data_IF_547580148829
#
_entry.id   IF_547580148829
#
_cell.length_a   1.000
_cell.length_b   1.000
_cell.length_c   1.000
_cell.angle_alpha   90.00
_cell.angle_beta   90.00
_cell.angle_gamma   90.00
#
_symmetry.space_group_name_H-M   'P 1'
#
loop_
_entity.id
_entity.type
_entity.pdbx_description
1 polymer ?
#
# COMPACT_ATOMS: atom_id res chain seq x y z
N UNK A 1 -9.36 16.02 -46.68
CA UNK A 1 -8.49 16.48 -46.13
C UNK A 1 -9.28 16.61 -44.33
N UNK A 2 -8.51 15.51 -43.72
CA UNK A 2 -8.81 15.18 -42.82
C UNK A 2 -8.38 16.31 -41.40
N UNK A 3 -9.03 17.21 -40.91
CA UNK A 3 -8.49 18.07 -39.98
C UNK A 3 -8.01 17.48 -38.23
N UNK A 4 -7.08 17.14 -38.16
CA UNK A 4 -7.07 16.51 -36.73
C UNK A 4 -6.78 17.80 -35.84
N UNK A 5 -7.50 18.01 -34.56
CA UNK A 5 -8.07 18.55 -33.69
C UNK A 5 -7.05 18.45 -32.83
N UNK A 6 -5.47 18.75 -32.20
CA UNK A 6 -4.98 18.54 -31.04
C UNK A 6 -5.72 18.88 -29.81
N UNK A 7 -5.14 17.86 -28.64
CA UNK A 7 -5.50 17.69 -27.77
C UNK A 7 -4.64 18.14 -26.69
N UNK A 8 -5.63 19.12 -26.00
CA UNK A 8 -4.21 19.84 -24.70
C UNK A 8 -3.80 19.36 -23.76
N UNK A 9 -2.44 19.05 -23.52
CA UNK A 9 -1.66 18.18 -22.56
C UNK A 9 -1.95 19.49 -20.79
N UNK A 10 -2.77 18.38 -20.13
CA UNK A 10 -2.63 19.57 -18.94
C UNK A 10 -1.84 18.71 -18.01
N UNK A 11 -0.99 19.83 -17.67
CA UNK A 11 0.10 20.01 -16.95
C UNK A 11 -0.11 19.76 -15.31
N UNK A 12 0.27 18.83 -15.13
CA UNK A 12 0.21 18.32 -13.85
C UNK A 12 1.23 18.58 -13.34
N UNK A 13 1.48 19.79 -12.04
CA UNK A 13 2.59 19.95 -10.96
C UNK A 13 2.01 19.40 -10.11
N UNK A 14 2.78 18.47 -9.58
CA UNK A 14 2.63 17.62 -7.86
C UNK A 14 2.94 18.92 -6.75
N UNK A 15 2.58 19.37 -5.79
CA UNK A 15 3.49 20.16 -4.52
C UNK A 15 4.15 19.04 -3.77
N UNK A 16 5.31 18.82 -3.71
CA UNK A 16 6.57 18.19 -3.30
C UNK A 16 6.13 18.60 -1.31
N UNK A 17 5.08 17.86 -1.04
CA UNK A 17 5.45 17.83 0.54
C UNK A 17 6.40 17.38 1.29
N UNK A 18 6.61 18.17 2.08
CA UNK A 18 8.08 18.60 3.08
C UNK A 18 8.03 17.28 3.90
N UNK A 19 9.35 16.85 4.52
CA UNK A 19 9.95 15.43 4.36
C UNK A 19 10.13 15.45 5.99
N UNK A 20 9.56 14.41 6.94
CA UNK A 20 10.05 14.08 7.98
C UNK A 20 11.39 13.18 7.92
N UNK A 21 12.93 13.42 7.84
CA UNK A 21 13.83 12.56 7.44
C UNK A 21 14.43 12.03 8.44
N UNK A 22 14.07 10.86 8.33
CA UNK A 22 14.24 9.77 9.19
C UNK A 22 16.16 9.20 8.19
N UNK A 23 17.05 8.68 9.06
CA UNK A 23 18.63 8.71 9.11
C UNK A 23 18.83 8.03 7.31
N UNK A 24 19.62 8.58 6.97
CA UNK A 24 20.36 8.45 5.74
C UNK A 24 21.04 7.42 5.36
N UNK A 25 20.05 6.34 5.03
CA UNK A 25 20.34 4.98 4.62
C UNK A 25 20.65 4.83 3.05
N UNK A 26 21.58 4.69 2.29
CA UNK A 26 21.49 4.56 0.75
C UNK A 26 19.76 4.01 0.17
N UNK A 27 19.49 4.14 -0.63
CA UNK A 27 18.21 4.12 -1.09
C UNK A 27 18.13 3.26 -2.10
N UNK A 28 19.16 2.51 -1.85
CA UNK A 28 19.16 1.32 -3.28
C UNK A 28 19.48 -0.40 -2.39
N UNK A 29 18.76 -1.13 -1.55
CA UNK A 29 19.05 -2.38 -1.22
C UNK A 29 17.83 -3.23 -1.23
N UNK A 30 16.87 -2.45 -1.14
CA UNK A 30 15.11 -3.28 -1.35
C UNK A 30 14.37 -2.69 -2.33
N UNK A 31 13.74 -3.78 -2.87
CA UNK A 31 13.16 -2.86 -4.07
C UNK A 31 11.87 -2.71 -3.62
N UNK A 32 10.64 -2.39 -2.70
CA UNK A 32 9.88 -1.93 -2.11
C UNK A 32 10.17 -0.98 -1.34
N UNK A 33 9.20 0.40 -1.90
CA UNK A 33 9.23 1.95 -1.04
C UNK A 33 8.13 1.91 -0.66
N UNK A 34 7.92 2.21 0.52
CA UNK A 34 7.26 1.93 2.17
C UNK A 34 6.32 3.72 2.17
N UNK A 35 5.12 4.09 2.05
CA UNK A 35 4.04 5.13 2.17
C UNK A 35 3.80 4.68 3.44
N UNK A 36 4.41 5.72 4.48
CA UNK A 36 3.58 5.98 5.65
C UNK A 36 2.20 6.13 5.48
N UNK A 37 1.53 5.65 6.31
CA UNK A 37 -0.25 6.03 6.70
C UNK A 37 -0.48 6.34 7.91
N UNK A 38 -0.20 7.67 8.17
CA UNK A 38 -0.46 7.89 10.39
C UNK A 38 -2.02 8.51 10.10
N UNK A 39 -2.77 9.01 9.35
CA UNK A 39 -4.10 9.24 9.72
C UNK A 39 -4.78 8.76 8.97
N UNK A 40 -6.35 9.41 8.91
CA UNK A 40 -6.93 9.37 8.46
C UNK A 40 -7.41 9.82 7.10
N UNK A 41 -7.01 10.52 6.95
CA UNK A 41 -6.97 11.56 5.46
C UNK A 41 -5.75 10.92 4.84
N UNK A 42 -4.36 10.31 5.19
CA UNK A 42 -3.85 9.24 4.39
C UNK A 42 -4.54 8.08 3.89
N UNK A 43 -5.37 7.47 4.69
CA UNK A 43 -6.38 6.38 4.58
C UNK A 43 -7.35 6.79 3.55
N UNK A 44 -8.22 7.49 3.58
CA UNK A 44 -8.88 8.29 2.39
C UNK A 44 -8.20 8.71 0.92
N UNK A 45 -7.10 9.25 1.04
CA UNK A 45 -5.94 9.23 0.15
C UNK A 45 -5.31 7.81 -0.49
N UNK A 46 -5.20 6.75 0.33
CA UNK A 46 -4.91 5.72 -0.20
C UNK A 46 -5.89 4.79 -1.21
N UNK A 47 -7.28 4.96 0.05
CA UNK A 47 -8.77 4.37 -0.75
C UNK A 47 -9.05 4.91 -1.98
N UNK A 48 -9.22 5.76 -2.74
CA UNK A 48 -9.47 6.86 -3.52
C UNK A 48 -8.22 6.39 -4.63
N UNK A 49 -7.12 6.46 -4.37
CA UNK A 49 -5.87 6.15 -5.02
C UNK A 49 -6.23 4.53 -5.88
N UNK A 50 -7.05 3.28 -4.77
CA UNK A 50 -7.26 2.15 -5.07
C UNK A 50 -8.36 2.23 -6.31
N UNK A 51 -8.82 2.74 -6.55
CA UNK A 51 -10.15 2.90 -7.82
C UNK A 51 -9.06 3.29 -8.99
N UNK A 52 -7.99 3.51 -9.08
CA UNK A 52 -7.53 3.58 -10.31
C UNK A 52 -6.28 2.50 -10.72
N UNK A 53 -5.79 2.20 -10.06
CA UNK A 53 -4.58 1.38 -9.22
C UNK A 53 -4.62 0.30 -8.35
N UNK A 54 -3.87 -0.94 -8.35
CA UNK A 54 -3.63 -2.14 -7.27
C UNK A 54 -2.89 -1.32 -6.21
N UNK A 55 -3.15 -1.84 -4.70
CA UNK A 55 -2.54 -0.72 -3.73
C UNK A 55 -2.32 -1.89 -2.56
N UNK A 56 -1.09 -2.32 -2.05
CA UNK A 56 -0.48 -3.09 -1.04
C UNK A 56 -0.63 -2.08 0.23
N UNK A 57 -0.96 -2.56 1.50
CA UNK A 57 -1.42 -2.06 2.56
C UNK A 57 -0.87 -3.11 3.66
N UNK A 58 0.05 -2.92 4.26
CA UNK A 58 1.39 -3.33 5.33
C UNK A 58 0.77 -2.68 6.82
N UNK A 59 0.10 -3.36 7.23
CA UNK A 59 -0.32 -3.25 8.80
C UNK A 59 1.06 -4.16 9.82
N UNK A 60 1.97 -3.28 10.18
CA UNK A 60 3.05 -3.80 11.11
C UNK A 60 3.45 -3.13 12.71
N UNK A 61 3.83 -4.02 13.09
CA UNK A 61 4.74 -3.85 14.53
C UNK A 61 5.41 -3.81 14.34
N UNK A 62 6.74 -2.77 14.91
CA UNK A 62 7.79 -2.44 14.73
C UNK A 62 8.47 -3.34 15.76
N UNK A 63 8.15 -4.05 16.97
CA UNK A 63 8.13 -4.46 18.26
C UNK A 63 7.81 -5.31 18.20
N UNK A 64 7.41 -6.39 17.10
CA UNK A 64 6.91 -7.73 17.29
C UNK A 64 7.64 -8.89 16.35
N UNK A 65 8.38 -9.63 17.03
CA UNK A 65 8.95 -10.51 16.13
C UNK A 65 8.49 -11.22 14.90
N UNK A 66 6.94 -11.49 14.85
CA UNK A 66 6.55 -12.05 13.70
C UNK A 66 6.16 -11.13 12.67
N UNK A 67 6.18 -9.64 13.46
CA UNK A 67 6.00 -8.89 12.07
C UNK A 67 7.30 -8.52 11.36
N UNK A 68 8.52 -8.38 12.67
CA UNK A 68 9.80 -8.41 12.00
C UNK A 68 10.24 -9.50 10.53
N UNK A 69 9.46 -10.49 10.56
CA UNK A 69 9.36 -11.41 9.66
C UNK A 69 8.67 -11.25 8.30
N UNK A 70 7.47 -10.97 8.54
CA UNK A 70 6.55 -10.01 7.42
C UNK A 70 7.13 -8.90 6.59
N UNK A 71 7.91 -8.54 7.28
CA UNK A 71 8.46 -7.19 6.98
C UNK A 71 9.38 -7.60 5.86
N UNK A 72 10.34 -8.82 6.20
CA UNK A 72 11.72 -8.74 5.17
C UNK A 72 11.01 -9.39 4.60
N UNK A 73 9.77 -10.37 4.14
CA UNK A 73 9.27 -11.08 2.97
C UNK A 73 8.86 -9.37 2.17
N UNK A 74 8.19 -8.44 3.28
CA UNK A 74 7.74 -7.68 2.57
C UNK A 74 8.58 -6.29 1.59
N UNK A 75 9.85 -6.21 2.48
CA UNK A 75 10.63 -5.30 1.99
C UNK A 75 11.32 -6.33 0.16
N UNK A 76 10.72 -7.50 0.07
CA UNK A 76 11.52 -8.43 -1.58
C UNK A 76 10.26 -7.94 -2.56
N UNK A 77 8.89 -7.58 -2.30
CA UNK A 77 8.11 -7.03 -2.90
C UNK A 77 8.82 -6.18 -4.11
N UNK A 78 8.30 -6.52 -5.26
CA UNK A 78 9.00 -5.34 -6.56
C UNK A 78 7.55 -4.12 -6.62
N UNK A 79 6.88 -4.19 -5.50
CA UNK A 79 6.13 -3.32 -5.70
C UNK A 79 5.68 -2.62 -4.42
N UNK A 80 5.55 -1.10 -4.78
CA UNK A 80 5.35 -0.10 -3.80
C UNK A 80 4.28 -0.39 -3.08
N UNK A 81 4.34 -0.05 -1.66
CA UNK A 81 3.06 -0.39 -0.37
C UNK A 81 2.56 0.81 0.46
N UNK A 82 2.16 0.99 0.75
CA UNK A 82 1.70 1.50 2.15
C UNK A 82 1.95 0.85 3.51
N UNK A 83 2.50 1.45 4.81
CA UNK A 83 2.54 1.05 5.83
C UNK A 83 1.80 1.59 6.90
N UNK A 84 1.48 1.37 7.91
CA UNK A 84 1.00 1.59 8.83
C UNK A 84 1.47 0.74 10.33
N UNK A 85 1.91 1.78 10.93
CA UNK A 85 2.29 1.29 12.59
C UNK A 85 1.45 0.96 13.29
N UNK A 86 1.25 -0.03 13.55
CA UNK A 86 -0.24 -0.16 14.08
C UNK A 86 -0.24 0.11 15.36
N UNK A 87 1.25 0.05 16.12
CA UNK A 87 1.43 0.39 18.01
C UNK A 87 1.16 2.15 18.66
N UNK A 88 1.12 2.48 17.11
CA UNK A 88 0.95 4.18 17.16
C UNK A 88 -0.64 4.65 16.20
N UNK A 89 -1.16 3.72 15.67
CA UNK A 89 -2.02 4.36 14.49
C UNK A 89 -3.32 3.89 14.88
N UNK A 90 -3.65 3.52 15.97
CA UNK A 90 -5.27 2.66 16.24
C UNK A 90 -6.12 3.07 15.44
N UNK A 91 -6.63 4.56 15.43
CA UNK A 91 -7.41 4.84 14.50
C UNK A 91 -7.98 4.56 13.36
N UNK A 92 -6.77 4.58 12.57
CA UNK A 92 -6.15 4.02 11.34
C UNK A 92 -6.21 2.50 10.85
N UNK A 93 -6.03 1.30 11.72
CA UNK A 93 -6.08 0.57 11.67
C UNK A 93 -7.85 -0.05 12.09
N UNK A 94 -8.20 0.51 13.21
CA UNK A 94 -9.23 0.38 13.08
C UNK A 94 -10.26 1.10 11.59
N UNK A 95 -10.39 1.69 11.41
CA UNK A 95 -10.50 2.46 10.43
C UNK A 95 -10.39 1.23 8.78
N UNK A 96 -9.32 0.79 8.64
CA UNK A 96 -8.91 -0.06 7.85
C UNK A 96 -10.03 -1.35 7.67
N UNK A 97 -10.08 -1.60 8.71
CA UNK A 97 -11.15 -3.09 9.77
C UNK A 97 -12.29 -2.86 8.74
N UNK A 98 -12.85 -1.42 9.35
CA UNK A 98 -14.42 -0.94 9.09
C UNK A 98 -14.49 -0.64 7.09
N UNK A 99 -13.61 -0.19 7.08
CA UNK A 99 -13.51 -0.13 5.54
C UNK A 99 -13.17 -1.63 4.44
N UNK A 100 -12.63 -2.09 5.02
CA UNK A 100 -12.84 -3.60 3.92
C UNK A 100 -13.36 -4.46 4.78
N UNK A 101 -13.82 -4.86 5.92
CA UNK A 101 -14.85 -5.75 6.81
C UNK A 101 -13.98 -6.72 6.87
N UNK A 102 -12.39 -6.70 7.03
CA UNK A 102 -11.64 -7.95 7.45
C UNK A 102 -11.05 -7.82 8.61
N UNK A 103 -11.39 -8.71 9.67
CA UNK A 103 -10.62 -8.35 11.21
C UNK A 103 -9.32 -8.24 11.14
N UNK A 104 -9.02 -7.38 12.19
CA UNK A 104 -7.42 -6.32 12.32
C UNK A 104 -7.02 -7.70 13.02
N UNK A 105 -5.59 -7.46 11.88
CA UNK A 105 -4.43 -8.68 12.51
C UNK A 105 -3.36 -7.91 12.23
N UNK A 106 -2.32 -8.30 13.54
CA UNK A 106 -0.64 -7.84 12.74
C UNK A 106 0.43 -9.19 12.91
N UNK A 107 1.30 -9.22 12.39
CA UNK A 107 1.39 -8.62 11.09
C UNK A 107 0.08 -9.02 9.88
N UNK A 108 -0.17 -8.28 8.99
CA UNK A 108 -1.46 -8.37 7.94
C UNK A 108 -1.16 -7.29 6.71
N UNK A 109 -1.32 -7.79 5.68
CA UNK A 109 -0.82 -7.64 4.17
C UNK A 109 -2.61 -7.71 3.61
N UNK A 110 -2.52 -6.07 3.01
CA UNK A 110 -3.49 -6.64 2.41
C UNK A 110 -3.82 -5.94 0.61
N UNK A 111 -4.47 -6.15 -0.38
CA UNK A 111 -3.97 -5.54 -1.69
C UNK A 111 -5.96 -5.24 -1.84
N UNK A 112 -5.29 -3.74 -2.27
CA UNK A 112 -6.57 -2.71 -2.40
C UNK A 112 -6.90 -2.83 -3.47
N UNK A 113 -7.95 -2.97 -4.31
CA UNK A 113 -8.67 -2.20 -5.44
C UNK A 113 -9.97 -1.61 -5.56
N UNK A 114 -10.45 -1.10 -6.24
CA UNK A 114 -11.69 -0.58 -6.93
C UNK A 114 -12.15 -0.13 -5.41
N UNK A 115 -11.73 0.75 -4.63
CA UNK A 115 -11.92 1.02 -3.00
C UNK A 115 -12.30 -0.16 -2.57
N UNK A 116 -11.77 -1.53 -2.45
CA UNK A 116 -12.32 -2.68 -1.53
C UNK A 116 -10.94 -3.59 -1.31
N UNK A 117 -11.09 -3.97 -0.35
CA UNK A 117 -9.97 -4.83 0.07
C UNK A 117 -10.07 -6.38 -0.80
N UNK A 118 -9.26 -6.91 -1.95
CA UNK A 118 -9.40 -8.23 -2.87
C UNK A 118 -8.96 -8.92 -2.28
N UNK A 119 -7.62 -8.83 -1.48
CA UNK A 119 -6.93 -9.95 -0.56
C UNK A 119 -6.87 -9.60 0.19
N UNK A 120 -6.27 -10.54 1.16
CA UNK A 120 -5.42 -10.51 2.29
C UNK A 120 -4.42 -12.15 3.10
N UNK A 121 -3.29 -11.57 3.61
CA UNK A 121 -2.70 -12.59 4.69
C UNK A 121 -2.22 -12.03 6.05
N UNK A 122 -1.96 -12.82 6.36
CA UNK A 122 -1.39 -12.65 7.78
C UNK A 122 -0.57 -13.12 8.24
N UNK A 123 0.36 -13.02 9.83
CA UNK A 123 1.19 -13.86 10.08
C UNK A 123 2.21 -14.64 8.96
N UNK A 124 2.48 -15.58 9.16
CA UNK A 124 2.92 -16.90 8.25
C UNK A 124 2.45 -16.98 7.30
N UNK A 125 1.26 -16.47 6.79
CA UNK A 125 0.89 -16.00 5.16
C UNK A 125 1.42 -15.41 4.64
N UNK A 126 1.88 -14.41 5.17
CA UNK A 126 2.47 -13.37 4.40
C UNK A 126 4.39 -13.81 3.83
N UNK A 127 4.04 -14.03 2.45
CA UNK A 127 5.10 -14.14 1.37
C UNK A 127 5.34 -13.20 0.27
N UNK A 128 6.73 -12.90 -0.17
CA UNK A 128 6.37 -11.98 -1.56
C UNK A 128 6.05 -13.06 -2.78
N UNK A 129 5.78 -14.29 -2.87
CA UNK A 129 5.21 -15.01 -3.81
C UNK A 129 3.54 -15.26 -3.76
N UNK A 130 3.18 -14.68 -2.50
CA UNK A 130 2.01 -14.95 -2.09
C UNK A 130 1.20 -13.43 -2.26
N UNK A 131 1.88 -12.44 -1.84
CA UNK A 131 1.56 -10.92 -2.10
C UNK A 131 1.45 -10.20 -4.07
N UNK A 132 2.73 -10.81 -4.47
CA UNK A 132 3.00 -10.88 -5.95
C UNK A 132 1.65 -11.51 -6.80
N UNK A 133 1.27 -12.55 -6.39
CA UNK A 133 0.41 -13.33 -7.07
C UNK A 133 -1.02 -12.28 -6.83
N UNK A 134 -1.56 -12.01 -5.35
CA UNK A 134 -2.72 -11.13 -5.24
C UNK A 134 -2.55 -10.25 -6.16
N UNK A 135 -1.79 -9.34 -6.08
CA UNK A 135 -1.09 -7.92 -6.90
C UNK A 135 -1.66 -8.79 -8.70
N UNK A 136 -0.74 -9.41 -9.12
CA UNK A 136 -0.81 -9.54 -10.26
C UNK A 136 -2.17 -9.92 -10.86
N UNK A 137 -3.48 -11.09 -10.10
CA UNK A 137 -4.43 -11.07 -10.44
C UNK A 137 -5.79 -9.83 -9.54
N UNK A 138 -5.30 -8.97 -9.10
CA UNK A 138 -5.95 -7.74 -8.68
C UNK A 138 -5.69 -6.79 -9.77
N UNK A 139 -4.84 -6.92 -10.80
CA UNK A 139 -4.30 -5.65 -11.66
C UNK A 139 -5.06 -6.16 -12.91
N UNK A 140 -5.67 -7.80 -13.01
CA UNK A 140 -6.35 -8.34 -14.17
C UNK A 140 -7.95 -8.05 -14.40
N UNK A 141 -8.31 -7.22 -15.86
CA UNK A 141 -9.77 -6.67 -15.33
C UNK A 141 -10.69 -7.89 -15.43
N UNK A 142 -11.86 -7.85 -14.34
CA UNK A 142 -12.39 -9.16 -14.86
C UNK A 142 -12.94 -9.36 -16.13
N UNK A 143 -12.88 -10.43 -16.84
CA UNK A 143 -13.63 -10.77 -17.92
C UNK A 143 -14.79 -10.86 -18.30
#
# INVERSE_FOLDING_TARGET
MVNAARVPCWGFSTPRVAGCSWGNVKRDILPTHYDHIASIADLDRLFDESASRVIILFNHDPSCPISARAFREMAQVSHDAAIVDVSRSREVTAAVARRTGLRHESPQVLVLSDRRGVWSASHFAISVAAVEQAVNLASQPPE
#
